data_IF_640468727979
#
_entry.id   IF_640468727979
#
_cell.length_a   1.000
_cell.length_b   1.000
_cell.length_c   1.000
_cell.angle_alpha   90.00
_cell.angle_beta   90.00
_cell.angle_gamma   90.00
#
_symmetry.space_group_name_H-M   'P 1'
#
loop_
_entity.id
_entity.type
_entity.pdbx_description
1 polymer ?
#
# COMPACT_ATOMS: atom_id res chain seq x y z
N UNK A 1 -6.05 -24.01 -20.95
CA UNK A 1 -5.69 -23.38 -21.85
C UNK A 1 -4.97 -24.46 -23.40
N UNK A 2 -3.90 -25.07 -23.21
CA UNK A 2 -3.73 -25.69 -24.22
C UNK A 2 -4.57 -26.81 -24.96
N UNK A 3 -5.80 -27.03 -24.85
CA UNK A 3 -6.96 -27.64 -25.28
C UNK A 3 -8.02 -26.64 -26.13
N UNK A 4 -8.61 -25.78 -24.77
CA UNK A 4 -9.48 -24.89 -24.57
C UNK A 4 -8.65 -23.42 -25.55
N UNK A 5 -8.15 -23.21 -25.37
CA UNK A 5 -7.44 -21.98 -26.36
C UNK A 5 -7.90 -20.62 -25.22
N UNK A 6 -7.77 -19.46 -25.78
CA UNK A 6 -7.92 -18.60 -24.42
C UNK A 6 -9.11 -18.15 -23.89
N UNK A 7 -9.83 -18.59 -24.41
CA UNK A 7 -11.52 -18.40 -23.79
C UNK A 7 -11.41 -18.90 -22.23
N UNK A 8 -10.38 -20.37 -22.42
CA UNK A 8 -10.22 -20.90 -20.85
C UNK A 8 -9.50 -20.05 -19.47
N UNK A 9 -8.68 -18.86 -20.04
CA UNK A 9 -8.32 -17.75 -19.52
C UNK A 9 -9.00 -16.61 -19.34
N UNK A 10 -9.96 -16.25 -20.05
CA UNK A 10 -11.01 -15.42 -20.03
C UNK A 10 -12.00 -15.44 -19.10
N UNK A 11 -12.70 -17.16 -18.89
CA UNK A 11 -13.74 -17.14 -18.42
C UNK A 11 -12.56 -17.65 -16.92
N UNK A 12 -11.81 -18.47 -16.80
CA UNK A 12 -10.65 -17.54 -15.49
C UNK A 12 -11.05 -16.68 -14.49
N UNK A 13 -10.67 -15.73 -15.56
CA UNK A 13 -10.53 -14.23 -15.23
C UNK A 13 -11.44 -13.86 -14.96
N UNK A 14 -12.84 -14.04 -15.33
CA UNK A 14 -14.43 -13.90 -15.11
C UNK A 14 -14.47 -14.58 -13.46
N UNK A 15 -14.69 -15.77 -13.29
CA UNK A 15 -14.96 -16.67 -12.31
C UNK A 15 -13.57 -16.45 -11.07
N UNK A 16 -12.66 -16.25 -11.15
CA UNK A 16 -11.93 -16.26 -9.90
C UNK A 16 -11.77 -14.70 -9.54
N UNK A 17 -12.18 -13.64 -10.37
CA UNK A 17 -11.97 -11.66 -10.34
C UNK A 17 -10.89 -11.64 -10.17
N UNK A 18 -9.89 -11.89 -11.28
CA UNK A 18 -8.64 -11.93 -11.73
C UNK A 18 -8.15 -10.50 -11.77
N UNK A 19 -9.30 -9.52 -13.30
CA UNK A 19 -9.26 -8.12 -13.21
C UNK A 19 -7.69 -8.14 -14.42
N UNK A 20 -7.48 -9.30 -15.52
CA UNK A 20 -6.66 -9.66 -16.08
C UNK A 20 -7.26 -8.31 -17.22
N UNK A 21 -6.10 -7.20 -17.25
CA UNK A 21 -6.08 -6.54 -19.07
C UNK A 21 -5.93 -7.92 -20.31
N UNK A 22 -6.86 -7.33 -21.22
CA UNK A 22 -6.33 -8.26 -22.48
C UNK A 22 -4.89 -8.41 -22.94
N UNK A 23 -4.18 -7.92 -22.56
CA UNK A 23 -2.71 -7.85 -22.65
C UNK A 23 -2.08 -8.74 -21.78
N UNK A 24 -2.65 -8.48 -20.58
CA UNK A 24 -1.81 -9.47 -19.69
C UNK A 24 -2.85 -11.15 -19.51
N UNK A 25 -4.05 -11.05 -20.72
CA UNK A 25 -4.39 -12.69 -21.01
C UNK A 25 -3.84 -12.93 -21.54
N UNK A 26 -3.17 -12.40 -23.00
CA UNK A 26 -2.46 -12.47 -24.31
C UNK A 26 -1.23 -12.90 -23.31
N UNK A 27 -0.60 -12.43 -22.41
CA UNK A 27 0.93 -12.63 -21.66
C UNK A 27 0.47 -13.88 -21.57
N UNK A 28 -0.43 -14.27 -20.39
CA UNK A 28 -0.13 -15.26 -19.98
C UNK A 28 -0.93 -16.77 -20.79
N UNK A 29 -1.51 -16.65 -21.68
CA UNK A 29 -1.43 -17.10 -22.86
C UNK A 29 -0.71 -17.77 -23.62
N UNK A 30 0.25 -16.91 -24.15
CA UNK A 30 1.47 -16.87 -25.07
C UNK A 30 2.67 -17.55 -24.06
N UNK A 31 2.68 -17.20 -22.97
CA UNK A 31 3.58 -17.85 -22.04
C UNK A 31 3.70 -19.07 -21.95
N UNK A 32 2.24 -19.77 -21.23
CA UNK A 32 1.62 -21.31 -20.74
C UNK A 32 1.71 -22.09 -22.33
N UNK A 33 1.40 -21.84 -23.14
CA UNK A 33 1.56 -22.00 -24.67
C UNK A 33 3.22 -22.62 -24.85
N UNK A 34 3.79 -22.20 -25.03
CA UNK A 34 5.12 -22.00 -24.99
C UNK A 34 5.77 -23.09 -23.59
N UNK A 35 5.28 -22.79 -22.25
CA UNK A 35 5.80 -23.90 -21.43
C UNK A 35 4.93 -25.19 -21.47
N UNK A 36 3.77 -25.07 -22.56
CA UNK A 36 3.30 -26.13 -22.99
C UNK A 36 2.47 -27.10 -21.72
N UNK A 37 2.12 -26.12 -20.86
CA UNK A 37 1.32 -26.79 -19.50
C UNK A 37 0.32 -25.58 -19.57
N UNK A 38 -0.66 -26.40 -18.61
CA UNK A 38 -1.85 -25.18 -18.18
C UNK A 38 -1.37 -24.41 -16.98
N UNK A 39 -1.63 -23.53 -16.97
CA UNK A 39 -1.50 -22.55 -15.36
C UNK A 39 -2.33 -23.31 -14.57
N UNK A 40 -1.96 -23.65 -12.94
CA UNK A 40 -2.54 -23.39 -12.15
C UNK A 40 -3.47 -22.51 -11.47
N UNK A 41 -4.79 -22.49 -11.01
CA UNK A 41 -4.99 -21.52 -10.22
C UNK A 41 -4.40 -20.56 -9.46
N UNK A 42 -3.24 -21.53 -8.62
CA UNK A 42 -2.12 -20.33 -7.80
C UNK A 42 -1.35 -19.69 -8.32
N UNK A 43 -0.92 -19.60 -9.62
CA UNK A 43 -0.09 -19.31 -11.05
C UNK A 43 -0.75 -17.89 -11.13
N UNK A 44 -2.09 -18.28 -11.54
CA UNK A 44 -3.01 -16.89 -12.30
C UNK A 44 -3.43 -16.35 -10.78
N UNK A 45 -3.70 -16.36 -9.76
CA UNK A 45 -4.05 -15.54 -8.89
C UNK A 45 -2.92 -14.84 -8.38
N UNK A 46 -1.50 -15.56 -8.40
CA UNK A 46 -0.27 -14.87 -7.80
C UNK A 46 0.34 -13.35 -8.94
N UNK A 47 0.04 -14.23 -10.51
CA UNK A 47 0.19 -12.87 -11.28
C UNK A 47 -0.67 -11.93 -10.99
N UNK A 48 -1.95 -12.22 -11.19
CA UNK A 48 -2.91 -11.20 -11.06
C UNK A 48 -3.07 -10.32 -10.10
N UNK A 49 -2.71 -10.98 -8.54
CA UNK A 49 -1.76 -10.37 -7.15
C UNK A 49 -0.67 -9.04 -7.48
N UNK A 50 0.09 -9.47 -8.40
CA UNK A 50 1.48 -8.84 -8.34
C UNK A 50 1.63 -7.88 -9.74
N UNK A 51 0.13 -8.18 -10.22
CA UNK A 51 0.15 -7.15 -11.52
C UNK A 51 -0.92 -6.25 -11.40
N UNK A 52 -1.62 -5.92 -10.19
CA UNK A 52 -2.50 -5.07 -9.90
C UNK A 52 -2.47 -3.42 -9.64
N UNK A 53 -3.10 -2.82 -9.85
CA UNK A 53 -2.39 -1.64 -10.24
C UNK A 53 -1.95 -1.08 -8.42
N UNK A 54 -2.53 -1.16 -7.29
CA UNK A 54 -2.19 -1.39 -6.45
C UNK A 54 -0.67 -1.77 -6.31
N UNK A 55 -0.36 -3.06 -6.66
CA UNK A 55 1.17 -3.25 -6.61
C UNK A 55 1.95 -3.31 -7.38
N UNK A 56 1.36 -2.84 -9.24
CA UNK A 56 2.58 -2.49 -9.79
C UNK A 56 2.89 -0.87 -10.18
N UNK A 57 1.71 -0.26 -9.36
CA UNK A 57 1.92 1.18 -9.41
C UNK A 57 1.84 1.93 -10.92
N UNK A 58 0.95 1.36 -11.65
CA UNK A 58 1.02 1.03 -13.52
C UNK A 58 1.05 2.77 -13.55
N UNK A 59 -0.18 3.53 -13.00
CA UNK A 59 -0.57 4.81 -13.07
C UNK A 59 0.91 5.67 -12.75
N UNK A 60 1.92 5.59 -11.71
CA UNK A 60 2.86 6.44 -11.39
C UNK A 60 4.02 6.16 -12.26
N UNK A 61 3.57 5.01 -12.62
CA UNK A 61 5.25 4.99 -14.11
C UNK A 61 5.07 4.77 -15.17
N UNK A 62 3.46 5.44 -15.52
CA UNK A 62 3.28 5.69 -16.93
C UNK A 62 3.68 7.09 -17.89
N UNK A 63 3.57 6.49 -18.88
CA UNK A 63 3.89 8.46 -19.90
C UNK A 63 3.04 9.10 -19.83
N UNK A 64 2.60 10.36 -19.85
CA UNK A 64 1.35 11.05 -19.56
C UNK A 64 1.51 11.65 -21.13
N UNK A 65 0.52 12.06 -21.26
CA UNK A 65 -0.10 13.33 -22.39
C UNK A 65 -0.96 14.06 -21.87
N UNK A 66 -0.53 15.36 -22.08
CA UNK A 66 -1.45 16.21 -21.11
C UNK A 66 -2.07 17.65 -22.39
N UNK A 67 -2.91 17.48 -22.78
CA UNK A 67 -3.25 18.71 -23.83
C UNK A 67 -2.11 18.28 -24.94
N UNK A 68 -2.65 17.33 -25.37
CA UNK A 68 -2.19 16.82 -26.94
C UNK A 68 -0.30 16.79 -26.45
N UNK A 69 0.19 17.16 -25.64
CA UNK A 69 1.49 17.13 -25.28
C UNK A 69 2.50 16.37 -24.35
N UNK A 70 3.38 15.37 -24.70
CA UNK A 70 3.86 14.20 -24.11
C UNK A 70 4.56 15.06 -22.93
N UNK A 71 4.37 14.38 -21.74
CA UNK A 71 5.49 14.22 -20.81
C UNK A 71 6.40 13.44 -21.00
N UNK A 72 8.13 14.32 -20.56
CA UNK A 72 8.73 12.97 -19.89
C UNK A 72 9.29 12.33 -19.20
N UNK A 73 8.74 12.83 -18.02
CA UNK A 73 8.64 12.36 -17.00
C UNK A 73 7.51 11.42 -16.67
N UNK A 74 7.44 10.58 -15.48
CA UNK A 74 6.12 9.75 -15.09
C UNK A 74 6.18 10.18 -13.65
N UNK A 75 5.26 10.55 -12.99
CA UNK A 75 4.87 11.19 -11.20
C UNK A 75 5.80 10.56 -10.68
N UNK A 76 6.03 8.71 -10.42
CA UNK A 76 7.12 8.62 -9.65
C UNK A 76 9.04 9.58 -9.84
N UNK A 77 9.28 9.47 -11.24
CA UNK A 77 9.99 10.41 -11.66
C UNK A 77 10.36 11.55 -10.96
N UNK A 78 8.60 12.54 -11.08
CA UNK A 78 8.85 13.36 -10.33
C UNK A 78 9.24 13.39 -9.02
N UNK A 79 8.63 12.55 -8.66
CA UNK A 79 9.34 12.56 -7.02
C UNK A 79 10.41 12.19 -6.82
N UNK A 80 11.16 11.37 -7.45
CA UNK A 80 12.52 11.01 -7.16
C UNK A 80 13.21 11.90 -7.89
N UNK A 81 12.98 12.72 -8.46
CA UNK A 81 13.84 14.43 -8.85
C UNK A 81 13.58 15.21 -7.50
N UNK A 82 13.04 15.40 -6.53
CA UNK A 82 13.55 15.89 -5.09
C UNK A 82 14.45 14.80 -4.17
N UNK A 83 14.31 13.85 -4.65
CA UNK A 83 15.53 13.76 -4.18
C UNK A 83 17.13 13.56 -4.42
N UNK A 84 16.84 13.34 -6.56
CA UNK A 84 18.11 13.94 -7.00
C UNK A 84 18.46 15.68 -6.70
N UNK A 85 17.62 16.11 -6.76
CA UNK A 85 18.03 17.65 -6.54
C UNK A 85 18.67 17.93 -5.13
N UNK A 86 17.87 17.13 -3.80
CA UNK A 86 18.24 17.74 -2.69
C UNK A 86 18.04 16.03 -1.62
N UNK A 87 19.02 15.36 -2.07
CA UNK A 87 19.65 13.73 -1.37
C UNK A 87 19.53 14.38 0.32
N UNK A 88 20.25 15.15 0.78
CA UNK A 88 20.83 15.80 2.43
C UNK A 88 21.07 14.50 2.69
N UNK A 89 20.70 14.31 4.09
CA UNK A 89 20.74 13.43 4.89
C UNK A 89 20.21 12.02 4.56
N UNK A 90 20.06 11.50 3.60
CA UNK A 90 18.86 10.23 3.44
C UNK A 90 20.02 9.54 2.96
N UNK A 91 19.72 7.75 4.19
CA UNK A 91 20.32 7.24 3.94
C UNK A 91 19.62 6.16 3.06
N UNK A 92 18.77 6.09 2.93
CA UNK A 92 17.75 5.03 1.86
C UNK A 92 16.58 5.65 1.33
N UNK A 93 16.22 5.70 0.46
CA UNK A 93 14.88 6.24 -0.37
C UNK A 93 14.23 4.91 -1.59
N UNK A 94 13.23 4.68 -2.16
CA UNK A 94 12.70 3.85 -2.73
C UNK A 94 13.69 2.39 -3.04
N UNK A 95 14.47 1.85 -2.17
CA UNK A 95 14.82 1.23 -2.66
C UNK A 95 14.75 0.17 -0.77
N UNK A 96 13.32 -0.06 -0.43
CA UNK A 96 12.75 -0.89 0.71
C UNK A 96 11.61 -0.14 1.04
N UNK A 97 10.78 -0.76 1.89
CA UNK A 97 9.66 -0.70 2.40
C UNK A 97 9.50 0.96 2.89
N UNK A 98 10.48 1.61 3.55
CA UNK A 98 10.46 2.79 4.42
C UNK A 98 11.61 3.15 3.73
N UNK A 99 11.73 4.91 3.97
CA UNK A 99 12.58 5.29 3.50
C UNK A 99 13.73 5.84 5.17
N UNK A 100 14.78 6.29 4.97
CA UNK A 100 15.80 6.01 5.94
C UNK A 100 16.71 7.33 5.60
N UNK A 101 16.79 7.85 7.07
CA UNK A 101 17.52 9.59 7.04
C UNK A 101 18.35 9.51 8.48
N UNK A 102 19.43 9.87 8.21
CA UNK A 102 20.60 10.22 9.22
C UNK A 102 19.69 10.99 10.35
N UNK A 103 19.98 10.10 11.71
CA UNK A 103 19.17 10.84 12.91
C UNK A 103 20.39 11.68 13.45
N UNK A 104 20.73 11.20 14.58
CA UNK A 104 21.48 11.71 15.74
C UNK A 104 22.20 10.57 16.79
N UNK A 105 23.65 11.35 17.42
CA UNK A 105 24.08 9.79 18.29
C UNK A 105 23.69 10.11 19.65
N UNK A 106 22.98 8.86 20.23
CA UNK A 106 22.43 8.87 21.57
C UNK A 106 22.44 7.61 22.14
N UNK A 107 21.97 7.36 23.45
CA UNK A 107 21.93 6.43 23.76
C UNK A 107 20.65 5.34 23.58
N UNK A 108 20.83 4.11 23.43
CA UNK A 108 20.05 3.23 23.03
C UNK A 108 19.70 2.10 24.21
N UNK A 109 18.78 1.79 24.96
CA UNK A 109 18.68 1.23 25.89
C UNK A 109 18.02 -0.25 25.42
N UNK A 110 18.33 -1.34 25.47
CA UNK A 110 18.40 -2.57 25.45
C UNK A 110 18.77 -3.23 26.40
N UNK A 111 18.55 -5.01 26.66
CA UNK A 111 18.94 -5.95 27.43
C UNK A 111 20.09 -6.28 26.44
N UNK A 112 21.48 -6.33 27.05
CA UNK A 112 22.63 -7.08 26.35
C UNK A 112 22.28 -9.13 26.33
N UNK A 113 22.43 -9.31 25.06
CA UNK A 113 22.28 -10.72 24.75
C UNK A 113 23.05 -11.48 25.51
N UNK A 114 24.43 -10.98 25.48
CA UNK A 114 25.06 -11.75 26.57
C UNK A 114 25.05 -11.62 28.11
N UNK A 115 24.72 -10.86 28.86
CA UNK A 115 24.56 -10.17 29.78
C UNK A 115 23.51 -10.46 30.88
N UNK A 116 22.41 -10.63 30.04
CA UNK A 116 20.82 -10.61 30.14
C UNK A 116 20.54 -9.60 31.17
N UNK A 117 21.32 -8.08 30.90
CA UNK A 117 20.98 -6.89 31.67
C UNK A 117 21.00 -5.32 31.09
N UNK A 118 19.87 -4.99 31.32
CA UNK A 118 19.34 -3.62 30.43
C UNK A 118 20.76 -2.22 30.52
N UNK A 119 21.48 -2.36 29.56
CA UNK A 119 22.49 -1.45 29.48
C UNK A 119 21.79 0.05 28.54
N UNK A 120 22.75 1.35 29.13
CA UNK A 120 22.81 2.08 27.49
C UNK A 120 23.73 1.83 26.83
N UNK A 121 23.39 1.97 25.62
CA UNK A 121 25.00 1.61 24.57
C UNK A 121 24.67 3.11 23.81
N UNK A 122 26.27 3.85 23.57
CA UNK A 122 26.16 5.04 22.52
C UNK A 122 25.91 4.70 21.04
N UNK A 123 25.21 4.99 20.21
CA UNK A 123 25.21 4.63 18.98
C UNK A 123 25.09 6.16 18.48
N UNK A 124 24.84 5.68 16.80
CA UNK A 124 24.12 6.57 15.95
C UNK A 124 22.46 6.27 15.80
N UNK A 125 21.37 7.00 15.95
CA UNK A 125 20.28 6.44 15.93
C UNK A 125 19.18 7.07 14.71
N UNK A 126 19.71 6.25 13.41
CA UNK A 126 18.85 6.84 12.45
C UNK A 126 17.45 6.76 12.75
N UNK A 127 16.68 7.35 11.68
CA UNK A 127 14.91 7.64 11.50
C UNK A 127 14.58 6.73 10.89
N UNK A 128 13.43 6.02 10.30
CA UNK A 128 12.40 5.62 9.63
C UNK A 128 11.64 6.38 9.51
N UNK A 129 11.04 6.46 8.23
CA UNK A 129 9.66 6.92 7.54
C UNK A 129 8.88 6.06 6.66
N UNK A 130 7.90 5.42 6.88
CA UNK A 130 6.84 5.17 6.19
C UNK A 130 5.16 5.88 6.33
N UNK A 131 4.33 5.81 5.84
CA UNK A 131 2.92 5.74 5.73
C UNK A 131 2.58 5.11 4.67
N UNK A 132 1.09 4.71 5.20
CA UNK A 132 0.07 3.73 4.70
C UNK A 132 -1.23 4.46 4.52
N UNK A 133 -2.27 3.68 3.37
CA UNK A 133 -3.91 3.81 3.47
C UNK A 133 -3.96 2.38 3.36
N UNK A 134 -5.48 2.41 4.01
CA UNK A 134 -6.33 1.24 3.98
C UNK A 134 -8.10 1.04 3.87
N UNK A 135 -7.60 2.51 2.62
CA UNK A 135 -9.26 3.28 2.31
C UNK A 135 -10.40 1.54 2.01
N UNK A 136 -10.10 1.13 1.24
CA UNK A 136 -11.05 0.12 0.27
C UNK A 136 -11.85 -0.29 1.78
N UNK A 137 -11.07 -1.54 2.75
CA UNK A 137 -11.19 -2.77 3.59
C UNK A 137 -11.96 -1.40 4.64
N UNK A 138 -11.33 -0.08 4.98
CA UNK A 138 -12.07 0.83 5.78
C UNK A 138 -13.50 1.03 6.12
N UNK A 139 -13.62 1.33 3.94
CA UNK A 139 -15.19 1.51 3.42
C UNK A 139 -16.13 0.58 4.05
N UNK A 140 -15.64 -0.88 4.15
CA UNK A 140 -16.65 -2.14 4.48
C UNK A 140 -16.53 -2.48 5.78
N UNK A 141 -15.41 -2.28 6.92
CA UNK A 141 -15.04 -2.93 7.81
C UNK A 141 -14.64 -1.80 8.70
N UNK A 142 -15.12 -0.86 9.27
CA UNK A 142 -13.61 0.28 9.65
C UNK A 142 -13.08 -0.40 11.18
N UNK A 143 -13.23 -0.65 11.64
CA UNK A 143 -12.29 -1.55 12.91
C UNK A 143 -11.34 -2.07 12.68
N UNK A 144 -11.79 -3.73 11.48
CA UNK A 144 -10.40 -3.92 11.21
C UNK A 144 -9.52 -3.36 9.74
N UNK A 145 -10.18 -2.73 9.23
CA UNK A 145 -9.62 -1.77 8.20
C UNK A 145 -8.84 -0.76 8.75
N UNK A 146 -8.80 0.09 9.99
CA UNK A 146 -7.97 1.09 10.19
C UNK A 146 -6.59 -0.26 11.32
N UNK A 147 -7.19 -0.85 11.75
CA UNK A 147 -6.37 -1.55 12.45
C UNK A 147 -5.42 -2.54 11.77
N UNK A 148 -5.54 -3.24 10.58
CA UNK A 148 -4.96 -3.97 9.79
C UNK A 148 -3.64 -2.78 8.50
N UNK A 149 -4.59 -1.54 8.79
CA UNK A 149 -3.66 -0.41 8.09
C UNK A 149 -2.53 0.00 9.12
N UNK A 150 -2.81 0.28 10.47
CA UNK A 150 -1.63 0.39 11.49
C UNK A 150 -0.82 -0.66 11.55
N UNK A 151 -1.63 -1.98 11.70
CA UNK A 151 -0.36 -3.13 11.66
C UNK A 151 0.28 -3.42 10.51
N UNK A 152 -0.26 -3.12 9.43
CA UNK A 152 0.74 -2.94 8.26
C UNK A 152 2.37 -2.13 7.94
N UNK A 153 1.78 -1.23 8.09
CA UNK A 153 2.53 -0.02 8.29
C UNK A 153 3.65 0.06 9.47
N UNK A 154 3.27 -0.83 10.69
CA UNK A 154 4.39 -1.21 11.51
C UNK A 154 4.91 -2.37 10.93
N UNK A 155 4.91 -3.21 10.56
CA UNK A 155 5.63 -4.47 9.81
C UNK A 155 7.11 -3.47 8.85
N UNK A 156 5.95 -2.88 7.62
CA UNK A 156 7.07 -1.90 7.24
C UNK A 156 8.14 -1.38 7.63
N UNK A 157 8.10 -0.87 8.98
CA UNK A 157 8.97 -0.12 9.81
C UNK A 157 9.80 -1.33 10.46
N UNK A 158 9.34 -2.13 10.96
CA UNK A 158 10.18 -3.58 11.45
C UNK A 158 10.94 -3.87 10.57
N UNK A 159 10.13 -4.55 9.21
CA UNK A 159 11.53 -5.14 8.21
C UNK A 159 12.04 -4.12 7.96
N UNK A 160 12.32 -2.80 7.67
CA UNK A 160 13.49 -2.22 7.03
C UNK A 160 14.62 -2.40 6.92
N UNK A 161 15.33 -2.63 6.07
CA UNK A 161 16.92 -3.06 5.95
C UNK A 161 17.02 -4.32 6.46
N UNK A 162 17.49 -4.68 7.84
CA UNK A 162 17.86 -5.60 8.79
C UNK A 162 17.21 -6.31 10.02
N UNK A 163 16.46 -5.60 10.21
CA UNK A 163 15.45 -4.79 11.85
C UNK A 163 15.54 -3.34 11.97
N UNK A 164 14.48 -2.99 11.96
CA UNK A 164 13.74 -1.53 12.40
C UNK A 164 13.29 -1.80 13.61
N UNK A 165 13.00 -0.36 14.20
CA UNK A 165 12.15 -0.71 15.51
C UNK A 165 11.33 0.26 15.45
N UNK A 166 10.15 0.35 15.30
CA UNK A 166 8.84 1.60 15.55
C UNK A 166 9.60 2.57 16.40
N UNK A 167 8.75 3.94 16.84
CA UNK A 167 8.85 4.55 17.62
C UNK A 167 7.76 5.37 18.46
N UNK A 168 6.94 5.65 16.76
CA UNK A 168 5.69 6.59 17.44
C UNK A 168 4.82 6.69 15.68
N UNK A 169 3.54 6.60 15.75
CA UNK A 169 3.00 6.55 14.79
C UNK A 169 2.22 7.94 14.70
N UNK A 170 1.35 7.73 13.65
CA UNK A 170 0.55 9.08 13.24
C UNK A 170 -0.72 8.43 12.51
N UNK A 171 -2.03 8.83 12.42
CA UNK A 171 -3.00 8.45 12.25
C UNK A 171 -4.38 9.82 10.95
N UNK A 172 -4.41 9.49 10.11
CA UNK A 172 -5.26 10.40 9.26
C UNK A 172 -6.26 10.05 8.97
N UNK A 173 -7.53 10.65 9.44
CA UNK A 173 -8.98 9.92 8.52
C UNK A 173 -9.62 11.25 7.81
N UNK A 174 -10.44 11.08 7.00
CA UNK A 174 -11.16 11.84 5.61
C UNK A 174 -12.36 10.97 5.26
N UNK A 175 -13.42 11.54 5.58
CA UNK A 175 -14.50 11.13 5.16
C UNK A 175 -15.31 12.19 5.55
N UNK A 176 -17.01 11.85 4.65
CA UNK A 176 -17.94 12.54 4.69
C UNK A 176 -18.37 13.29 5.24
N UNK A 177 -19.85 13.83 5.64
CA UNK A 177 -20.50 14.82 6.68
C UNK A 177 -20.71 13.28 7.57
N UNK A 178 -20.83 14.05 8.77
CA UNK A 178 -21.15 13.24 9.63
C UNK A 178 -22.91 12.74 9.80
N UNK A 179 -23.32 13.47 9.38
CA UNK A 179 -24.88 13.60 10.12
C UNK A 179 -25.13 12.71 11.46
N UNK A 180 -24.54 13.82 12.43
CA UNK A 180 -24.82 12.88 14.09
C UNK A 180 -26.19 13.22 14.27
N UNK A 181 -27.08 12.04 14.97
CA UNK A 181 -28.51 11.71 15.53
C UNK A 181 -28.78 13.15 16.41
N UNK A 182 -29.28 14.14 16.06
CA UNK A 182 -29.98 15.09 16.76
C UNK A 182 -28.48 16.26 16.98
N UNK A 183 -27.67 16.27 16.39
CA UNK A 183 -26.88 16.95 16.17
C UNK A 183 -26.35 17.65 14.90
N UNK A 184 -27.52 17.76 13.71
CA UNK A 184 -27.10 17.57 12.46
C UNK A 184 -26.75 19.42 12.49
N UNK A 185 -25.57 19.49 11.11
CA UNK A 185 -25.06 21.10 10.87
C UNK A 185 -25.35 21.34 9.60
N UNK A 186 -26.05 22.96 10.08
CA UNK A 186 -26.80 23.46 9.00
C UNK A 186 -25.81 23.37 7.40
N UNK A 187 -24.57 23.06 7.49
CA UNK A 187 -24.25 22.57 5.67
C UNK A 187 -24.35 21.25 5.51
N UNK A 188 -24.30 20.22 6.30
CA UNK A 188 -24.59 18.64 6.15
C UNK A 188 -26.28 18.35 5.28
N UNK A 189 -25.75 17.64 3.97
CA UNK A 189 -26.44 17.19 3.04
C UNK A 189 -26.79 15.54 3.33
N UNK A 190 -27.75 14.63 3.40
CA UNK A 190 -27.81 13.67 2.79
C UNK A 190 -27.70 13.51 1.48
N UNK A 191 -26.40 12.44 0.47
CA UNK A 191 -26.84 12.81 -0.47
C UNK A 191 -26.28 11.00 -0.82
N UNK A 192 -27.30 10.80 0.37
CA UNK A 192 -27.35 8.92 0.19
C UNK A 192 -25.33 8.18 -0.07
N UNK A 193 -25.63 6.45 0.12
CA UNK A 193 -24.13 5.90 -0.11
C UNK A 193 -24.71 4.52 -0.42
N UNK A 194 -24.13 3.88 -1.35
CA UNK A 194 -24.13 2.75 -1.60
C UNK A 194 -24.26 1.63 -0.41
N UNK A 195 -25.33 0.95 -0.30
CA UNK A 195 -25.39 -0.38 0.90
C UNK A 195 -24.39 -1.64 1.47
N UNK A 196 -23.40 -1.30 0.43
CA UNK A 196 -22.53 -2.13 0.98
C UNK A 196 -21.38 -1.38 1.59
N UNK A 197 -21.08 -0.29 1.81
CA UNK A 197 -19.94 0.29 2.55
C UNK A 197 -21.09 0.95 3.52
N UNK A 198 -20.03 1.48 4.85
CA UNK A 198 -20.22 2.02 5.87
C UNK A 198 -20.67 3.45 6.07
N UNK A 199 -21.42 4.16 6.77
CA UNK A 199 -21.03 5.78 6.84
C UNK A 199 -20.25 6.26 7.20
N UNK A 200 -19.71 7.42 7.41
CA UNK A 200 -18.99 8.23 7.64
C UNK A 200 -19.11 8.36 9.12
N UNK A 201 -20.07 8.38 9.95
CA UNK A 201 -20.45 8.19 11.14
C UNK A 201 -19.61 6.72 11.70
N UNK A 202 -20.22 5.91 10.87
CA UNK A 202 -19.68 4.74 11.71
C UNK A 202 -17.94 4.73 11.17
N UNK A 203 -17.59 5.00 10.00
CA UNK A 203 -16.29 5.27 10.20
C UNK A 203 -15.31 5.63 11.33
N UNK A 204 -15.92 6.59 11.67
CA UNK A 204 -15.24 7.76 12.52
C UNK A 204 -15.50 7.35 13.93
N UNK A 205 -16.48 6.07 14.45
CA UNK A 205 -17.10 5.75 15.66
C UNK A 205 -15.85 4.65 15.77
N UNK A 206 -15.72 3.68 14.30
CA UNK A 206 -15.29 2.14 14.85
C UNK A 206 -13.52 2.57 14.18
N UNK A 207 -13.41 3.40 13.47
CA UNK A 207 -11.89 3.46 13.09
C UNK A 207 -10.83 3.69 13.74
N UNK A 208 -10.97 4.84 14.12
CA UNK A 208 -10.38 5.61 15.21
C UNK A 208 -9.93 4.69 16.20
N UNK A 209 -11.07 3.61 16.94
CA UNK A 209 -10.90 2.64 18.09
C UNK A 209 -9.91 1.52 17.87
N UNK A 210 -10.09 0.75 15.91
CA UNK A 210 -9.33 -0.11 15.54
C UNK A 210 -7.82 0.51 15.26
N UNK A 211 -7.60 1.66 14.96
CA UNK A 211 -6.26 2.48 14.38
C UNK A 211 -4.93 2.19 15.48
#
# INVERSE_FOLDING_TARGET
ILNKGIDELEKANLNMGLALSQDEINFLFSNFSELKRNPTDVELMMFAQANSEHCRHKIFNTKWIIDDTKKEDSLFSMIKQTYKKNSGNILSAYDDNAAVMEGFSGLRFFADPKKHQYEYKNEKIHLLIKVETHNHPTAISPYPGAATGSGGEIRDESATGRGGKPKAGLTGFTVSNLNIPGYEQPWEKDNGKPERIVSALDIMVEGPIGA
#
